data_IF_345027074594
#
_entry.id   IF_345027074594
#
_cell.length_a   1.000
_cell.length_b   1.000
_cell.length_c   1.000
_cell.angle_alpha   90.00
_cell.angle_beta   90.00
_cell.angle_gamma   90.00
#
_symmetry.space_group_name_H-M   'P 1'
#
loop_
_entity.id
_entity.type
_entity.pdbx_description
1 polymer ?
#
# COMPACT_ATOMS: atom_id res chain seq x y z
N UNK A 1 8.29 -17.65 -17.99
CA UNK A 1 7.73 -18.50 -17.42
C UNK A 1 7.03 -19.27 -16.30
N UNK A 2 8.26 -19.51 -16.20
CA UNK A 2 8.40 -19.96 -14.41
C UNK A 2 8.13 -19.51 -13.15
N UNK A 3 8.34 -18.45 -13.16
CA UNK A 3 8.65 -17.08 -12.27
C UNK A 3 7.03 -16.86 -11.54
N UNK A 4 6.47 -16.58 -12.87
CA UNK A 4 4.64 -16.17 -12.91
C UNK A 4 4.04 -16.91 -11.96
N UNK A 5 4.04 -18.34 -12.40
CA UNK A 5 3.61 -19.58 -11.62
C UNK A 5 3.64 -19.48 -10.27
N UNK A 6 4.80 -19.67 -9.85
CA UNK A 6 5.37 -19.12 -8.39
C UNK A 6 4.44 -17.71 -7.76
N UNK A 7 4.47 -16.78 -8.23
CA UNK A 7 4.34 -15.73 -7.87
C UNK A 7 2.71 -15.71 -7.22
N UNK A 8 1.97 -16.03 -8.76
CA UNK A 8 0.38 -16.52 -8.25
C UNK A 8 0.44 -17.42 -7.53
N UNK A 9 0.90 -18.74 -7.12
CA UNK A 9 0.77 -19.43 -5.95
C UNK A 9 0.95 -18.77 -5.19
N UNK A 10 1.93 -17.94 -4.54
CA UNK A 10 2.10 -17.26 -3.26
C UNK A 10 0.97 -16.85 -2.59
N UNK A 11 0.62 -15.44 -3.75
CA UNK A 11 -0.57 -14.69 -3.55
C UNK A 11 -1.99 -15.94 -3.51
N UNK A 12 -2.10 -16.99 -4.04
CA UNK A 12 -3.50 -17.65 -3.43
C UNK A 12 -2.91 -18.11 -2.14
N UNK A 13 -2.19 -18.58 -1.40
CA UNK A 13 -1.85 -19.10 0.04
C UNK A 13 -2.93 -17.67 0.63
N UNK A 14 -2.58 -16.90 0.10
CA UNK A 14 -3.13 -15.38 1.44
C UNK A 14 -4.88 -15.61 1.56
N UNK A 15 -5.12 -15.99 2.21
CA UNK A 15 -6.46 -16.12 2.55
C UNK A 15 -7.48 -15.38 4.03
N UNK A 16 -8.51 -15.91 4.36
CA UNK A 16 -9.47 -15.43 5.01
C UNK A 16 -8.68 -15.90 6.32
N UNK A 17 -8.14 -16.80 6.63
CA UNK A 17 -7.53 -17.70 7.64
C UNK A 17 -6.57 -17.72 8.13
N UNK A 18 -5.61 -16.41 6.90
CA UNK A 18 -4.22 -16.06 7.09
C UNK A 18 -3.74 -15.57 8.04
N UNK A 19 -3.39 -15.42 9.21
CA UNK A 19 -2.82 -14.39 9.87
C UNK A 19 -1.70 -13.65 9.64
N UNK A 20 -1.50 -12.30 9.74
CA UNK A 20 -0.88 -11.15 9.69
C UNK A 20 0.59 -11.24 9.30
N UNK A 21 1.01 -12.39 10.34
CA UNK A 21 2.16 -13.21 10.21
C UNK A 21 2.32 -13.74 9.12
N UNK A 22 1.61 -14.94 8.71
CA UNK A 22 1.73 -15.57 7.49
C UNK A 22 2.06 -15.15 6.68
N UNK A 23 1.26 -13.70 6.47
CA UNK A 23 0.85 -12.95 5.23
C UNK A 23 2.29 -12.38 4.78
N UNK A 24 2.42 -12.08 6.11
CA UNK A 24 3.97 -10.93 6.02
C UNK A 24 5.00 -11.90 5.03
N UNK A 25 5.41 -13.08 5.71
CA UNK A 25 5.75 -14.42 5.46
C UNK A 25 5.68 -14.52 4.03
N UNK A 26 4.57 -14.55 3.11
CA UNK A 26 4.46 -14.89 1.83
C UNK A 26 5.01 -13.86 0.92
N UNK A 27 4.77 -12.62 1.48
CA UNK A 27 5.15 -11.45 1.00
C UNK A 27 6.36 -11.24 0.67
N UNK A 28 6.98 -11.29 1.77
CA UNK A 28 8.74 -11.51 1.91
C UNK A 28 8.87 -12.58 0.80
N UNK A 29 8.59 -13.49 0.81
CA UNK A 29 9.06 -14.84 0.09
C UNK A 29 8.37 -14.17 -1.43
N UNK A 30 7.47 -13.63 -1.95
CA UNK A 30 7.50 -13.38 -3.03
C UNK A 30 8.27 -12.19 -3.81
N UNK A 31 8.71 -11.13 -2.13
CA UNK A 31 9.76 -9.92 -2.94
C UNK A 31 11.13 -10.68 -3.57
N UNK A 32 11.38 -11.84 -2.58
CA UNK A 32 12.67 -12.66 -2.77
C UNK A 32 12.43 -13.56 -4.30
N UNK A 33 11.28 -14.05 -4.45
CA UNK A 33 11.20 -14.68 -5.81
C UNK A 33 11.34 -13.51 -7.05
N UNK A 34 11.01 -12.20 -6.46
CA UNK A 34 10.90 -11.33 -8.15
C UNK A 34 11.71 -10.46 -7.72
N UNK A 35 12.88 -10.87 -6.98
CA UNK A 35 13.81 -9.80 -6.88
C UNK A 35 13.58 -8.76 -6.60
N UNK A 36 13.09 -8.23 -5.77
CA UNK A 36 11.94 -6.73 -6.08
C UNK A 36 13.21 -5.76 -6.37
N UNK A 37 14.65 -5.83 -5.79
CA UNK A 37 15.22 -4.87 -5.40
C UNK A 37 16.11 -4.51 -6.88
N UNK A 38 16.68 -5.43 -6.92
CA UNK A 38 17.38 -5.83 -8.46
C UNK A 38 16.51 -5.38 -9.50
N UNK A 39 15.41 -5.49 -9.50
CA UNK A 39 14.62 -5.34 -10.82
C UNK A 39 13.67 -4.55 -10.77
N UNK A 40 13.22 -3.81 -10.00
CA UNK A 40 12.85 -2.48 -9.56
C UNK A 40 13.32 -1.48 -8.78
N UNK A 41 13.86 -1.50 -7.76
CA UNK A 41 14.67 -0.74 -6.83
C UNK A 41 15.22 0.22 -7.89
N UNK A 42 15.71 -0.21 -8.83
CA UNK A 42 16.77 0.50 -10.14
C UNK A 42 15.78 1.35 -10.84
N UNK A 43 14.66 1.51 -10.89
CA UNK A 43 13.31 1.75 -11.77
C UNK A 43 13.25 3.13 -11.36
N UNK A 44 12.73 3.85 -12.36
CA UNK A 44 11.78 5.41 -12.26
C UNK A 44 12.84 6.80 -12.62
N UNK A 45 12.64 7.74 -12.20
CA UNK A 45 13.21 9.15 -12.70
C UNK A 45 14.84 9.63 -12.15
N UNK A 46 14.65 8.74 -10.67
CA UNK A 46 15.55 9.52 -9.66
C UNK A 46 16.64 7.95 -9.73
N UNK A 47 18.26 8.41 -9.17
CA UNK A 47 18.68 7.20 -8.35
C UNK A 47 17.98 6.54 -6.93
N UNK A 48 18.45 5.09 -7.52
CA UNK A 48 17.88 4.54 -6.23
C UNK A 48 19.21 5.55 -4.94
N UNK A 49 18.97 5.44 -3.63
CA UNK A 49 19.46 5.84 -2.88
C UNK A 49 20.76 4.92 -2.03
N UNK A 50 21.45 4.75 -1.38
CA UNK A 50 21.87 3.64 -1.18
C UNK A 50 21.60 3.10 0.14
N UNK A 51 21.85 1.59 0.08
CA UNK A 51 20.78 0.75 1.14
C UNK A 51 20.88 0.45 2.31
N UNK A 52 22.02 1.65 2.75
CA UNK A 52 22.13 1.78 4.16
C UNK A 52 21.64 3.25 4.80
N UNK A 53 20.65 4.26 3.66
CA UNK A 53 20.26 5.43 3.62
C UNK A 53 19.36 5.60 4.75
N UNK A 54 19.37 6.18 5.45
CA UNK A 54 17.75 6.79 6.14
C UNK A 54 16.63 6.56 5.23
N UNK A 55 15.69 6.10 5.48
CA UNK A 55 14.22 6.13 4.26
C UNK A 55 13.11 6.90 5.59
N UNK A 56 12.67 7.77 5.28
CA UNK A 56 11.86 8.97 6.27
C UNK A 56 10.35 8.94 5.59
N UNK A 57 10.50 7.86 4.42
CA UNK A 57 8.98 8.00 3.76
C UNK A 57 8.48 6.66 4.18
N UNK A 58 7.44 6.64 3.60
CA UNK A 58 5.84 5.55 4.50
C UNK A 58 4.94 5.53 3.05
N UNK A 59 4.87 4.32 2.72
CA UNK A 59 3.37 4.08 2.07
C UNK A 59 2.72 3.53 2.80
N UNK A 60 1.13 3.72 2.65
CA UNK A 60 -0.03 3.09 3.05
C UNK A 60 -0.64 3.41 2.10
N UNK A 61 -2.32 2.08 2.21
CA UNK A 61 -3.34 1.90 1.29
C UNK A 61 -4.29 2.14 1.53
N UNK A 62 -5.23 2.85 0.57
CA UNK A 62 -6.52 3.73 1.10
C UNK A 62 -7.68 1.89 0.41
N UNK A 63 -8.47 1.37 0.84
CA UNK A 63 -9.21 0.75 0.22
C UNK A 63 -10.88 0.79 0.54
N UNK A 64 -11.94 0.09 -0.22
CA UNK A 64 -13.71 0.54 -0.09
C UNK A 64 -13.33 -1.03 0.19
N UNK A 65 -13.74 -1.83 1.54
CA UNK A 65 -14.47 -3.00 1.57
C UNK A 65 -15.35 -3.42 0.93
N UNK A 66 -15.33 -4.65 1.05
CA UNK A 66 -16.76 -5.45 0.59
C UNK A 66 -17.99 -5.11 1.57
N UNK A 67 -17.77 -4.62 2.52
CA UNK A 67 -18.85 -4.24 3.54
C UNK A 67 -19.07 -2.34 3.40
N UNK A 68 -18.73 -1.62 2.34
CA UNK A 68 -18.57 -0.67 2.41
C UNK A 68 -18.17 -0.14 3.11
N UNK A 69 -17.49 -0.38 4.09
CA UNK A 69 -16.39 0.36 4.95
C UNK A 69 -14.89 0.96 4.04
N UNK A 70 -14.17 2.22 4.71
CA UNK A 70 -13.28 2.21 4.04
C UNK A 70 -11.99 2.39 4.98
N UNK A 71 -10.98 1.48 4.65
CA UNK A 71 -10.02 1.01 5.08
C UNK A 71 -8.61 1.93 4.96
N UNK A 72 -8.20 2.33 6.25
CA UNK A 72 -6.46 2.77 5.89
C UNK A 72 -5.06 1.86 6.25
N UNK A 73 -4.49 0.61 5.33
CA UNK A 73 -3.71 -0.19 5.59
C UNK A 73 -2.18 0.26 5.35
N UNK A 74 -1.91 0.20 6.80
CA UNK A 74 -0.55 0.42 6.96
C UNK A 74 0.20 -0.91 8.09
N UNK A 75 1.17 -1.25 7.47
CA UNK A 75 1.86 -2.03 7.93
C UNK A 75 2.87 -2.54 9.19
N UNK A 76 2.89 -0.94 9.67
CA UNK A 76 3.58 -0.59 10.98
C UNK A 76 2.51 -1.06 12.14
N UNK A 77 0.93 -0.67 11.80
CA UNK A 77 0.18 -0.68 12.62
C UNK A 77 -0.20 -2.44 12.88
N UNK A 78 -0.89 -2.71 13.88
CA UNK A 78 -1.83 -4.09 14.32
C UNK A 78 -2.52 -4.34 13.84
N UNK A 79 -3.36 -3.85 12.59
CA UNK A 79 -4.33 -4.10 11.70
C UNK A 79 -5.16 -2.83 11.00
N UNK A 80 -5.88 -3.06 10.23
CA UNK A 80 -6.55 -1.41 9.46
C UNK A 80 -7.40 -0.59 10.12
N UNK A 81 -7.34 0.39 9.76
CA UNK A 81 -7.81 1.70 10.63
C UNK A 81 -9.20 1.89 9.88
N UNK A 82 -10.55 1.43 10.60
CA UNK A 82 -11.66 1.74 10.29
C UNK A 82 -11.98 3.21 9.91
N UNK A 83 -12.09 3.42 8.34
CA UNK A 83 -12.50 5.37 8.57
C UNK A 83 -14.11 5.25 8.56
N UNK A 84 -14.72 4.34 8.55
CA UNK A 84 -16.32 4.36 8.61
C UNK A 84 -17.13 3.75 7.26
N UNK A 85 -18.01 3.74 7.27
CA UNK A 85 -18.98 3.47 6.00
C UNK A 85 -18.71 4.49 4.99
N UNK A 86 -18.44 3.71 3.79
CA UNK A 86 -18.21 5.00 2.52
C UNK A 86 -19.70 5.51 1.97
N UNK A 87 -19.41 6.53 1.41
CA UNK A 87 -20.72 6.66 0.93
C UNK A 87 -21.59 6.43 -0.50
N UNK A 88 -22.78 5.95 -0.28
CA UNK A 88 -23.33 4.70 -1.01
C UNK A 88 -23.27 5.82 -2.53
N UNK A 89 -22.49 4.70 -3.42
CA UNK A 89 -22.62 4.99 -5.07
C UNK A 89 -21.82 5.68 -5.17
N UNK A 90 -20.91 6.62 -4.64
CA UNK A 90 -19.55 6.92 -4.33
C UNK A 90 -18.05 6.07 -4.97
N UNK A 91 -17.44 6.60 -5.47
CA UNK A 91 -16.65 6.37 -6.30
C UNK A 91 -15.02 6.59 -4.82
N UNK A 92 -14.15 5.67 -4.20
CA UNK A 92 -13.63 5.80 -3.77
C UNK A 92 -12.59 7.36 -3.19
N UNK A 93 -12.35 7.79 -4.86
CA UNK A 93 -11.56 8.52 -4.61
C UNK A 93 -12.50 10.48 -4.67
N UNK A 94 -14.05 9.97 -4.25
CA UNK A 94 -14.78 11.39 -4.33
C UNK A 94 -15.59 10.94 -2.77
N UNK A 95 -14.87 10.36 -1.65
CA UNK A 95 -15.58 10.18 -0.71
C UNK A 95 -14.52 10.93 0.48
N UNK A 96 -15.47 11.66 1.05
CA UNK A 96 -14.95 12.84 1.42
C UNK A 96 -14.02 12.52 2.85
N UNK A 97 -14.34 11.14 3.27
CA UNK A 97 -13.65 11.01 4.40
C UNK A 97 -11.92 10.07 4.25
N UNK A 98 -12.09 9.50 3.08
CA UNK A 98 -10.57 9.42 2.21
C UNK A 98 -9.77 10.75 2.22
N UNK A 99 -10.39 11.68 1.34
CA UNK A 99 -9.49 13.25 1.30
C UNK A 99 -9.89 13.85 3.00
N UNK A 100 -10.31 13.91 3.78
CA UNK A 100 -10.24 14.20 5.18
C UNK A 100 -8.99 14.04 5.91
N UNK A 101 -8.86 12.56 5.56
CA UNK A 101 -7.99 11.84 6.32
C UNK A 101 -6.59 12.04 5.59
N UNK A 102 -6.27 11.74 4.47
CA UNK A 102 -5.03 12.40 3.35
C UNK A 102 -4.87 14.05 3.93
N UNK A 103 -5.52 15.16 3.83
CA UNK A 103 -5.44 16.26 4.25
C UNK A 103 -4.92 16.01 5.63
N UNK A 104 -5.68 15.29 6.55
CA UNK A 104 -4.89 15.03 7.95
C UNK A 104 -3.73 14.58 8.20
N UNK A 105 -3.10 14.03 6.96
CA UNK A 105 -1.57 13.59 6.99
C UNK A 105 -0.73 14.84 6.79
N UNK A 106 -1.21 15.48 5.83
CA UNK A 106 -0.76 16.61 4.87
C UNK A 106 -0.50 17.98 6.07
N UNK A 107 -1.69 17.95 7.09
CA UNK A 107 -1.73 19.17 7.99
C UNK A 107 -0.74 19.01 9.23
N UNK A 108 -0.60 17.30 9.76
CA UNK A 108 -0.33 16.96 10.85
C UNK A 108 1.29 16.90 10.79
N UNK A 109 1.86 17.28 9.79
CA UNK A 109 3.63 16.84 9.24
C UNK A 109 4.21 18.15 9.64
N UNK A 110 5.27 17.97 9.65
CA UNK A 110 6.37 19.09 9.84
C UNK A 110 6.08 20.12 8.36
N UNK A 111 6.19 21.41 8.40
CA UNK A 111 6.45 22.25 7.48
C UNK A 111 7.65 22.42 6.21
N UNK A 112 8.46 21.43 6.93
CA UNK A 112 9.56 21.22 5.57
C UNK A 112 8.91 19.91 4.82
N UNK A 113 7.99 19.20 5.39
CA UNK A 113 7.98 18.12 4.44
C UNK A 113 6.54 18.00 4.21
N UNK A 114 6.15 19.39 4.16
CA UNK A 114 4.56 19.42 3.39
C UNK A 114 4.26 19.56 2.17
N UNK A 115 5.02 19.21 1.25
CA UNK A 115 5.53 18.77 -0.37
C UNK A 115 6.05 17.53 -0.66
N UNK A 116 5.80 16.72 0.51
CA UNK A 116 6.77 15.21 0.43
C UNK A 116 5.54 14.33 -0.16
N UNK A 117 4.54 14.64 -0.61
CA UNK A 117 3.60 13.83 -0.30
C UNK A 117 3.64 13.29 -2.01
N UNK A 118 2.80 11.57 -2.09
CA UNK A 118 2.68 11.44 -3.39
C UNK A 118 1.40 10.20 -3.58
N UNK A 119 0.51 10.43 -4.47
CA UNK A 119 -0.92 9.61 -4.02
C UNK A 119 -0.74 8.98 -5.75
N UNK A 120 -0.97 7.58 -6.07
CA UNK A 120 -1.12 7.14 -6.48
C UNK A 120 -2.77 6.57 -6.81
N UNK A 121 -3.52 6.06 -7.63
CA UNK A 121 -4.53 5.38 -7.46
C UNK A 121 -4.62 3.95 -8.80
N UNK A 122 -5.06 3.14 -8.70
CA UNK A 122 -5.08 1.80 -9.57
C UNK A 122 -6.58 1.99 -9.77
N UNK A 123 -6.69 1.99 -11.20
CA UNK A 123 -7.72 2.13 -11.97
C UNK A 123 -7.77 1.09 -12.73
N UNK A 124 -8.93 0.71 -13.39
CA UNK A 124 -9.31 -0.40 -14.98
C UNK A 124 -8.23 0.19 -15.70
N UNK A 125 -7.81 -0.36 -16.57
CA UNK A 125 -6.38 -0.43 -17.60
C UNK A 125 -7.30 0.20 -18.72
N UNK A 126 -7.05 1.03 -19.71
CA UNK A 126 -8.06 1.64 -20.95
C UNK A 126 -7.94 0.27 -22.08
#
# INVERSE_FOLDING_TARGET
MQDLALNKLLLLQIGPDTTVEEAAALVELLEQSIQLDSNYGNQGQTEAPSATDAVEFHFIAYIKGRDNHLYELDGRRSGPVDLGESVEGAHILDDAKLVEKIQFYMDTTDESQRNNFALMAIAPGL
#
